data_IF_760130736778
#
_entry.id   IF_760130736778
#
_cell.length_a   1.000
_cell.length_b   1.000
_cell.length_c   1.000
_cell.angle_alpha   90.00
_cell.angle_beta   90.00
_cell.angle_gamma   90.00
#
_symmetry.space_group_name_H-M   'P 1'
#
loop_
_entity.id
_entity.type
_entity.pdbx_description
1 polymer ?
#
# COMPACT_ATOMS: atom_id res chain seq x y z
N UNK A 1 14.39 -20.71 -4.16
CA UNK A 1 14.41 -19.19 -3.24
C UNK A 1 15.36 -19.41 -2.24
N UNK A 2 16.61 -18.73 -2.23
CA UNK A 2 16.99 -18.49 -0.99
C UNK A 2 16.17 -17.56 0.13
N UNK A 3 17.03 -17.30 1.02
CA UNK A 3 16.81 -16.86 2.54
C UNK A 3 16.60 -15.15 2.30
N UNK A 4 17.33 -14.63 0.99
CA UNK A 4 17.51 -13.00 0.69
C UNK A 4 16.62 -13.43 -0.25
N UNK A 5 15.75 -14.14 -1.02
CA UNK A 5 14.70 -14.15 -2.09
C UNK A 5 13.22 -13.68 -1.40
N UNK A 6 13.41 -14.60 -0.71
CA UNK A 6 12.32 -15.05 0.64
C UNK A 6 12.03 -14.19 1.19
N UNK A 7 12.95 -13.54 1.93
CA UNK A 7 12.28 -11.86 2.83
C UNK A 7 12.08 -10.75 1.90
N UNK A 8 12.50 -10.81 0.74
CA UNK A 8 12.08 -9.49 -0.21
C UNK A 8 11.03 -9.63 -0.81
N UNK A 9 10.42 -11.14 -1.31
CA UNK A 9 9.06 -11.15 -1.87
C UNK A 9 8.11 -11.60 -0.84
N UNK A 10 8.62 -11.49 0.68
CA UNK A 10 7.50 -11.53 1.64
C UNK A 10 6.82 -10.18 1.81
N UNK A 11 8.14 -9.54 1.37
CA UNK A 11 8.32 -7.95 1.61
C UNK A 11 7.08 -7.05 0.62
N UNK A 12 8.02 -7.46 -0.67
CA UNK A 12 7.08 -7.18 -1.93
C UNK A 12 5.61 -7.51 -1.75
N UNK A 13 5.22 -8.50 -1.68
CA UNK A 13 3.98 -9.22 -2.24
C UNK A 13 3.13 -9.02 -1.04
N UNK A 14 3.22 -8.12 0.22
CA UNK A 14 2.60 -6.87 1.03
C UNK A 14 2.16 -5.68 0.50
N UNK A 15 2.53 -5.05 -0.43
CA UNK A 15 2.16 -4.29 -1.26
C UNK A 15 0.89 -3.76 -2.33
N UNK A 16 -0.02 -4.93 -2.77
CA UNK A 16 -1.40 -4.46 -3.08
C UNK A 16 -1.96 -4.62 -1.62
N UNK A 17 -1.79 -5.61 -0.86
CA UNK A 17 -2.60 -5.66 0.45
C UNK A 17 -2.86 -4.02 1.29
N UNK A 18 -1.46 -3.42 1.37
CA UNK A 18 -1.11 -2.29 1.87
C UNK A 18 -1.85 -1.38 1.32
N UNK A 19 -1.95 -1.31 0.21
CA UNK A 19 -2.91 -0.30 -1.19
C UNK A 19 -4.50 -0.43 -1.13
N UNK A 20 -4.68 -2.10 -0.69
CA UNK A 20 -5.80 -1.89 -0.78
C UNK A 20 -6.36 -1.21 0.88
N UNK A 21 -5.70 -1.78 1.67
CA UNK A 21 -6.02 -0.80 3.43
C UNK A 21 -6.04 0.10 3.37
N UNK A 22 -5.02 1.06 2.57
CA UNK A 22 -4.98 2.38 2.47
C UNK A 22 -6.12 3.06 1.99
N UNK A 23 -6.87 2.16 1.06
CA UNK A 23 -7.95 2.76 0.41
C UNK A 23 -9.23 2.89 0.95
N UNK A 24 -9.02 1.83 1.89
CA UNK A 24 -10.58 1.17 2.36
C UNK A 24 -10.42 2.32 4.06
N UNK A 25 -9.62 2.71 4.32
CA UNK A 25 -8.80 3.82 5.28
C UNK A 25 -9.67 5.20 5.14
N UNK A 26 -9.17 5.66 3.38
CA UNK A 26 -9.41 6.44 3.16
C UNK A 26 -11.50 6.41 2.87
N UNK A 27 -11.39 5.84 2.48
CA UNK A 27 -12.86 5.26 2.14
C UNK A 27 -13.82 5.92 3.74
N UNK A 28 -13.38 5.27 4.40
CA UNK A 28 -14.06 5.08 6.04
C UNK A 28 -13.50 6.08 6.62
N UNK A 29 -12.32 7.09 6.41
CA UNK A 29 -12.44 8.49 6.58
C UNK A 29 -13.88 9.67 6.21
N UNK A 30 -13.57 9.44 4.59
CA UNK A 30 -14.67 10.31 3.90
C UNK A 30 -15.77 10.21 4.75
N UNK A 31 -16.72 8.96 4.94
CA UNK A 31 -17.49 8.72 5.19
C UNK A 31 -17.60 9.34 6.60
N UNK A 32 -16.77 8.69 7.93
CA UNK A 32 -16.87 9.58 8.85
C UNK A 32 -16.75 10.70 9.11
N UNK A 33 -16.11 11.62 8.42
CA UNK A 33 -15.70 13.18 8.30
C UNK A 33 -17.28 13.59 7.53
N UNK A 34 -18.04 13.00 6.39
CA UNK A 34 -19.32 13.45 6.01
C UNK A 34 -20.44 13.65 7.11
N UNK A 35 -20.40 12.69 7.58
CA UNK A 35 -21.30 12.15 9.17
C UNK A 35 -21.37 13.52 9.96
N UNK A 36 -20.17 13.76 10.44
CA UNK A 36 -19.51 14.96 11.40
C UNK A 36 -20.10 16.34 10.83
N UNK A 37 -19.44 16.93 9.77
CA UNK A 37 -20.07 17.69 9.18
C UNK A 37 -21.49 18.06 9.07
N UNK A 38 -22.08 16.59 8.29
CA UNK A 38 -23.62 16.62 8.41
C UNK A 38 -24.19 16.96 9.77
N UNK A 39 -23.82 16.58 11.10
CA UNK A 39 -24.24 16.45 12.54
C UNK A 39 -23.83 17.94 12.30
N UNK A 40 -22.91 19.23 12.51
CA UNK A 40 -22.55 20.34 12.81
C UNK A 40 -23.39 21.43 11.87
N UNK A 41 -23.40 21.07 10.55
CA UNK A 41 -24.57 21.76 9.56
C UNK A 41 -25.52 21.34 10.30
N UNK A 42 -26.46 20.72 11.15
CA UNK A 42 -27.65 20.97 11.58
C UNK A 42 -27.98 21.89 13.11
N UNK A 43 -26.37 21.92 13.41
CA UNK A 43 -26.66 23.08 14.35
C UNK A 43 -27.28 24.58 14.27
N UNK A 44 -27.65 25.04 12.83
CA UNK A 44 -28.10 26.15 12.18
C UNK A 44 -29.62 26.85 12.43
N UNK A 45 -30.32 25.68 13.02
CA UNK A 45 -32.08 25.63 12.82
C UNK A 45 -32.29 26.23 14.52
N UNK A 46 -32.75 27.10 14.91
CA UNK A 46 -33.20 27.38 16.64
C UNK A 46 -34.13 26.16 16.88
N UNK A 47 -34.04 24.90 17.33
CA UNK A 47 -34.81 24.17 18.31
C UNK A 47 -34.60 24.22 19.76
N UNK A 48 -35.82 25.17 20.63
CA UNK A 48 -35.70 25.49 21.75
C UNK A 48 -36.12 24.03 22.17
N UNK A 49 -34.91 23.57 23.02
CA UNK A 49 -35.01 22.92 24.50
C UNK A 49 -33.81 22.59 24.79
N UNK A 50 -33.06 23.18 25.74
CA UNK A 50 -31.30 23.02 25.97
C UNK A 50 -30.70 21.48 26.60
N UNK A 51 -31.31 20.41 26.48
CA UNK A 51 -30.80 19.69 26.34
C UNK A 51 -30.80 18.40 25.34
N UNK A 52 -30.45 18.69 24.24
CA UNK A 52 -30.45 17.91 23.42
C UNK A 52 -29.30 18.63 22.13
N UNK A 53 -28.61 19.92 21.92
CA UNK A 53 -27.78 20.03 21.95
C UNK A 53 -26.21 19.88 22.34
N UNK A 54 -25.82 19.23 23.52
CA UNK A 54 -24.90 19.07 24.38
C UNK A 54 -24.55 17.15 23.93
N UNK A 55 -25.22 16.65 23.72
CA UNK A 55 -25.36 15.51 22.59
C UNK A 55 -25.23 15.17 21.76
N UNK A 56 -25.92 16.01 21.01
CA UNK A 56 -25.05 16.49 19.31
C UNK A 56 -23.75 16.78 18.94
N UNK A 57 -23.32 18.36 20.08
CA UNK A 57 -22.32 18.32 19.98
C UNK A 57 -20.79 17.02 20.56
N UNK A 58 -21.29 16.37 21.61
CA UNK A 58 -20.24 15.14 21.92
C UNK A 58 -20.50 14.39 20.50
N UNK A 59 -21.66 13.73 19.99
CA UNK A 59 -21.52 13.20 19.31
C UNK A 59 -20.71 13.66 17.71
N UNK A 60 -20.66 14.95 17.32
CA UNK A 60 -19.98 15.19 16.32
C UNK A 60 -18.07 15.74 16.98
N UNK A 61 -17.92 15.74 17.86
CA UNK A 61 -16.43 15.45 18.43
C UNK A 61 -16.09 14.29 18.47
N UNK A 62 -16.40 13.28 18.79
CA UNK A 62 -16.60 11.82 18.86
C UNK A 62 -16.19 11.23 17.27
N UNK A 63 -17.13 11.59 16.33
CA UNK A 63 -17.38 11.48 15.02
C UNK A 63 -15.79 12.42 14.39
N UNK A 64 -15.58 13.37 14.46
CA UNK A 64 -14.40 13.95 14.20
C UNK A 64 -12.66 13.01 14.86
N UNK A 65 -13.03 12.99 16.01
CA UNK A 65 -12.02 11.84 16.64
C UNK A 65 -11.58 10.85 15.81
N UNK A 66 -12.88 9.85 15.68
CA UNK A 66 -12.79 9.26 15.04
C UNK A 66 -12.18 9.06 13.28
N UNK A 67 -12.73 9.67 12.82
CA UNK A 67 -11.85 10.64 11.33
C UNK A 67 -10.43 10.90 11.02
N UNK A 68 -9.80 11.71 12.40
CA UNK A 68 -8.53 11.81 12.67
C UNK A 68 -8.12 10.34 12.98
N UNK A 69 -8.53 9.30 13.36
CA UNK A 69 -7.59 8.26 13.97
C UNK A 69 -7.42 7.01 12.36
N UNK A 70 -8.45 7.69 11.19
CA UNK A 70 -8.76 6.82 10.30
C UNK A 70 -7.60 7.52 9.09
N UNK A 71 -7.65 8.67 9.64
CA UNK A 71 -6.39 9.47 8.51
C UNK A 71 -5.11 9.41 9.12
N UNK A 72 -4.35 9.03 10.40
CA UNK A 72 -3.40 8.47 11.23
C UNK A 72 -3.44 7.19 10.29
N UNK A 73 -3.94 6.11 10.25
CA UNK A 73 -3.63 5.23 9.77
C UNK A 73 -3.92 4.87 8.42
N UNK A 74 -4.25 6.11 7.61
CA UNK A 74 -4.52 5.76 5.87
C UNK A 74 -2.95 6.26 5.85
N UNK A 75 -2.79 7.40 6.54
CA UNK A 75 -1.03 7.60 6.65
C UNK A 75 0.02 7.03 6.87
N UNK A 76 0.35 6.14 8.10
CA UNK A 76 1.10 4.97 8.02
C UNK A 76 0.83 3.75 7.06
N UNK A 77 -0.33 3.47 6.27
CA UNK A 77 -0.54 1.97 5.36
C UNK A 77 0.51 2.88 4.31
N UNK A 78 0.12 4.44 3.88
CA UNK A 78 0.67 5.30 2.63
C UNK A 78 1.86 4.95 2.92
N UNK A 79 2.59 5.52 3.93
CA UNK A 79 3.76 5.05 4.20
C UNK A 79 4.80 3.78 3.54
N UNK A 80 4.04 3.01 4.39
CA UNK A 80 4.15 1.29 4.43
C UNK A 80 4.63 0.83 2.58
N UNK A 81 3.79 1.13 2.06
CA UNK A 81 3.21 1.05 0.63
C UNK A 81 4.61 1.79 0.00
N UNK A 82 4.40 3.27 0.31
CA UNK A 82 5.31 3.89 -0.85
C UNK A 82 6.74 3.64 -0.28
N UNK A 83 7.25 2.68 1.03
CA UNK A 83 8.74 2.48 1.17
C UNK A 83 8.62 1.11 0.34
N UNK A 84 8.03 0.52 -0.05
CA UNK A 84 7.83 -0.80 -0.78
C UNK A 84 8.53 -0.40 -2.84
N UNK A 85 7.23 0.76 -3.38
CA UNK A 85 8.32 1.41 -4.09
C UNK A 85 9.30 1.48 -4.59
N UNK A 86 9.45 2.50 -2.99
CA UNK A 86 11.44 2.76 -3.45
C UNK A 86 12.29 2.28 -3.56
N UNK A 87 11.74 0.33 -2.75
CA UNK A 87 12.63 -0.43 -3.13
C UNK A 87 12.81 -0.68 -4.59
N UNK A 88 11.79 -0.81 -5.04
CA UNK A 88 11.59 -1.51 -6.56
C UNK A 88 11.67 -0.22 -7.32
N UNK A 89 11.94 0.94 -7.21
CA UNK A 89 12.92 1.97 -7.56
C UNK A 89 13.67 2.31 -7.80
N UNK A 90 14.40 1.86 -6.69
CA UNK A 90 16.22 1.46 -6.25
C UNK A 90 16.84 0.28 -7.34
N UNK A 91 16.13 -0.27 -7.10
CA UNK A 91 16.24 -2.01 -7.89
C UNK A 91 16.46 -1.33 -9.56
N UNK A 92 15.06 -0.49 -9.86
CA UNK A 92 14.98 -0.20 -11.29
C UNK A 92 16.14 0.93 -11.42
N UNK A 93 16.89 1.69 -10.59
CA UNK A 93 17.69 2.47 -11.28
C UNK A 93 18.90 1.77 -11.37
N UNK A 94 19.19 0.38 -11.04
CA UNK A 94 20.74 -0.42 -11.06
C UNK A 94 20.00 -1.53 -12.32
N UNK A 95 19.77 -1.43 -12.45
CA UNK A 95 18.95 -2.91 -13.70
C UNK A 95 17.51 -2.10 -14.06
N UNK A 96 17.12 -1.50 -15.08
CA UNK A 96 15.55 -1.00 -15.42
C UNK A 96 14.90 -2.76 -15.76
N UNK A 97 15.25 -3.64 -16.25
CA UNK A 97 14.02 -4.71 -17.13
C UNK A 97 14.39 -5.22 -15.00
N UNK A 98 15.14 -5.27 -13.91
CA UNK A 98 14.84 -5.94 -13.25
C UNK A 98 13.61 -5.21 -12.35
N UNK A 99 13.89 -3.63 -12.57
CA UNK A 99 12.71 -3.26 -11.61
C UNK A 99 11.58 -3.34 -12.20
N UNK A 100 11.38 -3.16 -13.71
CA UNK A 100 9.76 -3.61 -14.36
C UNK A 100 9.47 -5.07 -14.12
N UNK A 101 10.48 -6.01 -14.19
CA UNK A 101 9.87 -7.18 -13.66
C UNK A 101 9.08 -7.30 -12.26
N UNK A 102 9.78 -6.52 -11.24
CA UNK A 102 9.33 -6.41 -9.96
C UNK A 102 7.75 -5.52 -9.95
N UNK A 103 8.23 -4.68 -10.81
CA UNK A 103 6.56 -3.79 -10.52
C UNK A 103 5.30 -4.68 -10.71
N UNK A 104 5.79 -5.41 -12.52
CA UNK A 104 4.64 -6.38 -13.27
C UNK A 104 4.01 -6.82 -12.05
N UNK A 105 5.22 -7.85 -10.97
CA UNK A 105 4.74 -8.90 -10.27
C UNK A 105 4.21 -8.40 -8.91
N UNK A 106 4.74 -7.50 -8.48
CA UNK A 106 4.30 -7.12 -6.82
C UNK A 106 3.35 -5.93 -6.86
N UNK A 107 3.55 -4.85 -7.81
CA UNK A 107 2.41 -3.79 -8.14
C UNK A 107 1.64 -3.62 -8.81
N UNK A 108 1.87 -4.58 -9.71
CA UNK A 108 0.78 -4.97 -11.40
C UNK A 108 -0.20 -6.16 -10.70
N UNK A 109 0.51 -6.96 -10.16
CA UNK A 109 -0.37 -8.40 -9.52
C UNK A 109 -0.06 -9.21 -10.96
N UNK A 110 0.88 -9.36 -12.15
CA UNK A 110 1.05 -9.98 -12.55
C UNK A 110 1.63 -11.57 -12.62
N UNK A 111 1.42 -12.60 -13.06
CA UNK A 111 2.18 -14.14 -13.21
C UNK A 111 3.02 -13.90 -14.02
N UNK A 112 4.40 -14.70 -13.44
CA UNK A 112 5.47 -14.81 -14.51
C UNK A 112 5.10 -14.86 -15.90
N UNK A 113 4.28 -15.72 -16.27
CA UNK A 113 3.81 -16.33 -17.66
C UNK A 113 3.02 -15.12 -18.73
N UNK A 114 2.14 -13.68 -17.63
CA UNK A 114 2.30 -12.55 -18.45
C UNK A 114 3.23 -11.76 -18.62
N UNK A 115 3.51 -11.55 -17.01
CA UNK A 115 5.28 -10.47 -17.47
C UNK A 115 6.00 -11.20 -18.39
N UNK A 116 5.96 -12.62 -19.15
CA UNK A 116 7.23 -13.68 -20.33
C UNK A 116 6.46 -12.81 -21.49
N UNK A 117 5.36 -12.49 -21.83
CA UNK A 117 4.50 -12.28 -22.89
C UNK A 117 4.37 -10.69 -23.16
N UNK A 118 4.76 -10.03 -21.91
CA UNK A 118 4.73 -8.37 -22.15
C UNK A 118 6.51 -8.31 -22.62
N UNK A 119 7.39 -9.38 -22.08
CA UNK A 119 8.03 -8.54 -22.01
C UNK A 119 9.09 -8.86 -23.64
N UNK A 120 8.07 -9.73 -24.37
CA UNK A 120 8.39 -10.59 -25.67
C UNK A 120 7.51 -9.86 -26.61
N UNK A 121 6.55 -8.91 -26.44
CA UNK A 121 5.62 -8.26 -27.18
C UNK A 121 6.88 -6.47 -27.03
N UNK A 122 7.06 -6.28 -25.89
CA UNK A 122 7.58 -4.81 -26.09
C UNK A 122 9.06 -4.96 -26.26
N UNK A 123 9.70 -6.22 -26.16
CA UNK A 123 11.03 -6.11 -26.61
C UNK A 123 11.46 -7.09 -28.21
N UNK A 124 10.11 -7.47 -28.49
CA UNK A 124 10.62 -8.09 -29.71
C UNK A 124 10.98 -9.50 -30.03
N UNK A 125 11.88 -9.76 -28.68
CA UNK A 125 12.75 -10.92 -28.45
C UNK A 125 11.90 -12.11 -27.81
N UNK A 126 12.17 -13.24 -28.43
CA UNK A 126 11.61 -14.45 -27.34
C UNK A 126 12.33 -15.04 -26.34
N UNK A 127 11.58 -14.78 -25.09
CA UNK A 127 12.17 -15.07 -23.99
C UNK A 127 11.66 -15.97 -23.35
N UNK A 128 12.67 -16.96 -22.59
CA UNK A 128 11.72 -18.13 -22.11
C UNK A 128 11.18 -17.97 -20.26
N UNK A 129 10.49 -18.72 -20.08
CA UNK A 129 9.26 -18.57 -18.97
C UNK A 129 10.59 -19.35 -17.93
N UNK A 130 11.87 -19.96 -18.33
CA UNK A 130 12.81 -20.16 -17.11
C UNK A 130 14.22 -18.90 -16.86
N UNK A 131 14.32 -18.16 -18.01
CA UNK A 131 15.39 -16.86 -18.34
C UNK A 131 13.96 -15.59 -17.15
N UNK A 132 12.86 -15.53 -17.68
CA UNK A 132 12.59 -14.67 -17.04
C UNK A 132 12.13 -14.82 -15.16
N UNK A 133 12.02 -16.55 -15.09
CA UNK A 133 12.08 -16.90 -13.22
C UNK A 133 13.72 -16.52 -12.66
N UNK A 134 14.57 -16.53 -13.98
CA UNK A 134 15.85 -15.89 -13.07
C UNK A 134 16.49 -14.35 -12.57
N UNK A 135 15.36 -13.84 -14.12
CA UNK A 135 15.86 -12.26 -13.96
C UNK A 135 14.91 -11.95 -12.81
N UNK A 136 13.73 -12.56 -12.55
CA UNK A 136 12.85 -12.21 -11.04
C UNK A 136 13.70 -12.67 -9.99
N UNK A 137 14.17 -14.09 -9.91
CA UNK A 137 15.26 -13.89 -8.51
C UNK A 137 16.19 -13.34 -8.48
N UNK A 138 16.91 -13.24 -9.24
CA UNK A 138 18.35 -11.89 -9.40
C UNK A 138 17.22 -10.61 -9.04
N UNK A 139 16.53 -10.12 -8.81
CA UNK A 139 16.08 -9.08 -8.79
C UNK A 139 15.36 -8.72 -7.45
N UNK A 140 14.91 -9.94 -6.98
CA UNK A 140 14.60 -10.25 -5.63
C UNK A 140 15.70 -10.37 -4.62
N UNK A 141 17.04 -10.73 -4.69
CA UNK A 141 18.20 -10.39 -3.89
C UNK A 141 18.45 -8.84 -4.20
N UNK A 142 18.55 -8.03 -5.52
CA UNK A 142 18.95 -7.00 -5.32
C UNK A 142 17.77 -5.92 -4.69
N UNK A 143 16.58 -6.17 -4.35
CA UNK A 143 15.74 -5.99 -3.66
C UNK A 143 15.95 -5.93 -2.33
N UNK A 144 16.64 -7.43 -1.76
CA UNK A 144 16.79 -7.12 -0.54
C UNK A 144 17.90 -6.67 -0.11
N UNK A 145 19.01 -6.45 -1.12
CA UNK A 145 20.32 -5.21 -0.88
C UNK A 145 19.73 -4.01 -0.62
N UNK A 146 18.60 -3.48 -1.49
CA UNK A 146 18.36 -2.14 -1.16
C UNK A 146 17.55 -1.81 0.52
N UNK A 147 16.63 -3.17 0.28
CA UNK A 147 16.39 -3.01 2.05
C UNK A 147 16.69 -3.09 2.88
N UNK A 148 18.02 -3.52 2.62
CA UNK A 148 19.20 -3.45 4.15
C UNK A 148 19.66 -2.26 3.88
N UNK A 149 19.62 -1.44 2.66
CA UNK A 149 20.15 0.12 2.09
C UNK A 149 19.18 0.83 2.72
N UNK A 150 18.04 0.74 2.47
CA UNK A 150 17.01 1.75 3.17
C UNK A 150 16.40 1.75 4.37
N UNK A 151 17.30 1.12 5.14
CA UNK A 151 16.48 0.33 6.20
C UNK A 151 15.29 -0.25 6.66
N UNK A 152 14.45 -0.69 5.50
CA UNK A 152 13.11 -1.50 5.32
C UNK A 152 13.54 -2.50 5.92
N UNK A 153 12.34 -3.09 7.00
CA UNK A 153 12.40 -4.26 7.82
C UNK A 153 11.34 -5.32 7.34
N UNK A 154 11.81 -6.37 7.22
CA UNK A 154 10.87 -7.37 6.29
C UNK A 154 9.51 -7.61 7.38
N UNK A 155 9.24 -7.30 8.64
CA UNK A 155 8.19 -6.91 9.44
C UNK A 155 7.70 -5.86 9.70
N UNK A 156 7.81 -5.09 8.77
CA UNK A 156 7.23 -3.48 8.47
C UNK A 156 6.08 -3.95 7.86
N UNK A 157 4.80 -4.05 8.22
CA UNK A 157 3.59 -4.13 7.47
C UNK A 157 2.80 -5.70 7.66
N UNK A 158 3.48 -6.85 8.21
CA UNK A 158 3.36 -7.85 8.67
C UNK A 158 1.63 -7.52 9.69
N UNK A 159 0.94 -8.10 8.97
CA UNK A 159 -0.78 -7.83 9.56
C UNK A 159 -0.47 -8.80 10.95
N UNK A 160 -0.88 -8.32 12.56
CA UNK A 160 -0.76 -8.74 13.58
C UNK A 160 -1.58 -10.43 13.66
N UNK A 161 -0.87 -10.94 13.55
CA UNK A 161 -0.97 -12.54 13.21
C UNK A 161 -2.23 -12.98 14.64
N UNK A 162 -3.02 -13.84 14.20
CA UNK A 162 -3.88 -13.80 15.25
C UNK A 162 -3.19 -14.85 16.86
#
# INVERSE_FOLDING_TARGET
LNDKQRKAKAYLSSYLVLVSQAERAYEDYERAYSRACRMTAGFGAPCGNGGTTDKVAQGAIEMMGHADDLMVERDRLTRLYTARSDVIAAVAERNQLWGEVLEMVHVEGMRICDVRRFIEHDRRHAISEGAVYKLYYRALEKAFDEMERLGAKPSDGAPPQP
#
